data_IF_193474007600
#
_entry.id   IF_193474007600
#
_cell.length_a   1.000
_cell.length_b   1.000
_cell.length_c   1.000
_cell.angle_alpha   90.00
_cell.angle_beta   90.00
_cell.angle_gamma   90.00
#
_symmetry.space_group_name_H-M   'P 1'
#
loop_
_entity.id
_entity.type
_entity.pdbx_description
1 polymer ?
#
# COMPACT_ATOMS: atom_id res chain seq x y z
N UNK A 1 -12.16 24.56 -24.44
CA UNK A 1 -11.03 23.53 -23.60
C UNK A 1 -10.91 23.80 -22.30
N UNK A 2 -11.50 23.11 -21.27
CA UNK A 2 -11.24 23.22 -19.53
C UNK A 2 -9.79 22.59 -19.60
N UNK A 3 -8.92 23.79 -19.05
CA UNK A 3 -7.58 23.50 -18.43
C UNK A 3 -7.62 22.65 -17.28
N UNK A 4 -7.10 21.18 -17.36
CA UNK A 4 -6.92 20.18 -16.16
C UNK A 4 -6.42 21.16 -15.05
N UNK A 5 -6.87 21.33 -14.00
CA UNK A 5 -6.10 22.30 -13.15
C UNK A 5 -4.80 20.77 -12.87
N UNK A 6 -3.78 21.45 -13.24
CA UNK A 6 -2.44 20.31 -13.10
C UNK A 6 -2.24 21.65 -11.22
N UNK A 7 -1.73 20.63 -10.65
CA UNK A 7 -1.17 20.97 -9.14
C UNK A 7 0.86 20.46 -9.28
N UNK A 8 1.41 21.66 -9.80
CA UNK A 8 2.76 21.75 -10.30
C UNK A 8 3.90 21.28 -8.79
N UNK A 9 4.21 20.00 -8.72
CA UNK A 9 5.33 19.75 -7.91
C UNK A 9 4.60 18.69 -7.10
N UNK A 10 3.05 18.77 -6.84
CA UNK A 10 2.36 17.47 -6.23
C UNK A 10 2.59 15.97 -6.54
N UNK A 11 2.94 15.64 -8.06
CA UNK A 11 3.90 14.18 -7.75
C UNK A 11 4.87 14.15 -7.45
N UNK A 12 5.33 15.19 -7.93
CA UNK A 12 7.26 15.02 -6.91
C UNK A 12 6.80 14.78 -5.72
N UNK A 13 5.92 15.96 -4.69
CA UNK A 13 6.08 15.26 -2.88
C UNK A 13 5.50 13.93 -2.67
N UNK A 14 4.34 13.32 -3.57
CA UNK A 14 3.70 12.37 -3.22
C UNK A 14 5.01 11.16 -3.96
N UNK A 15 6.46 11.71 -5.01
CA UNK A 15 7.37 10.66 -5.06
C UNK A 15 8.42 10.59 -3.99
N UNK A 16 8.12 11.77 -3.28
CA UNK A 16 9.25 11.78 -2.03
C UNK A 16 8.77 11.06 -1.30
N UNK A 17 7.41 11.15 -0.73
CA UNK A 17 6.74 10.56 0.42
C UNK A 17 6.83 8.81 0.21
N UNK A 18 6.34 8.44 -0.81
CA UNK A 18 6.48 6.86 -1.62
C UNK A 18 7.84 6.67 -1.48
N UNK A 19 8.99 7.35 -1.68
CA UNK A 19 10.47 6.85 -2.10
C UNK A 19 10.94 6.60 -0.43
N UNK A 20 10.47 7.45 0.57
CA UNK A 20 10.80 7.36 2.47
C UNK A 20 10.23 6.11 2.47
N UNK A 21 8.94 5.95 2.03
CA UNK A 21 8.33 4.68 2.56
C UNK A 21 8.71 2.96 1.92
N UNK A 22 9.91 3.45 1.09
CA UNK A 22 10.79 2.39 0.18
C UNK A 22 12.03 2.54 0.98
N UNK A 23 12.31 3.32 0.95
CA UNK A 23 13.62 3.95 2.31
C UNK A 23 13.53 2.53 3.78
N UNK A 24 12.19 3.39 4.16
CA UNK A 24 12.14 2.43 5.03
C UNK A 24 11.81 0.54 5.20
N UNK A 25 11.50 0.34 4.27
CA UNK A 25 11.26 -0.78 4.23
C UNK A 25 12.50 -1.92 3.69
N UNK A 26 13.08 -0.91 2.90
CA UNK A 26 14.75 -1.41 2.65
C UNK A 26 15.49 -1.35 3.76
N UNK A 27 15.76 -0.75 4.71
CA UNK A 27 16.62 -0.56 6.01
C UNK A 27 15.52 -1.39 6.97
N UNK A 28 14.50 -1.71 7.19
CA UNK A 28 14.06 -2.86 8.12
C UNK A 28 14.36 -4.25 7.63
N UNK A 29 14.18 -4.34 6.32
CA UNK A 29 14.65 -5.78 5.86
C UNK A 29 15.43 -5.96 6.18
N UNK A 30 17.14 -4.91 5.73
CA UNK A 30 18.16 -5.33 6.26
C UNK A 30 18.48 -5.73 7.51
N UNK A 31 17.35 -4.70 8.07
CA UNK A 31 17.86 -5.27 9.68
C UNK A 31 17.27 -6.67 10.22
N UNK A 32 15.88 -6.96 9.33
CA UNK A 32 15.45 -8.10 9.84
C UNK A 32 16.26 -9.55 9.05
N UNK A 33 17.04 -9.37 7.73
CA UNK A 33 17.78 -10.03 7.34
C UNK A 33 19.57 -10.17 8.18
N UNK A 34 19.73 -9.08 9.31
CA UNK A 34 21.10 -9.18 9.83
C UNK A 34 21.94 -8.59 8.56
N UNK A 35 21.48 -7.84 7.52
CA UNK A 35 22.63 -7.39 6.57
C UNK A 35 23.32 -5.58 7.54
N UNK A 36 23.84 -5.25 6.95
CA UNK A 36 24.64 -3.69 7.65
C UNK A 36 23.36 -2.58 6.67
N UNK A 37 22.45 -2.17 8.13
CA UNK A 37 21.59 -1.39 7.92
C UNK A 37 21.62 0.02 8.41
N UNK A 38 20.73 1.20 8.56
CA UNK A 38 20.63 2.12 9.17
C UNK A 38 19.37 2.35 9.92
N UNK A 39 18.67 0.94 10.13
CA UNK A 39 17.37 0.96 10.99
C UNK A 39 17.43 1.29 12.10
N UNK A 40 18.67 0.83 12.81
CA UNK A 40 18.73 1.05 14.09
C UNK A 40 18.77 2.77 14.66
N UNK A 41 19.32 3.92 13.55
CA UNK A 41 18.82 4.89 13.77
C UNK A 41 17.36 5.25 13.67
N UNK A 42 17.12 6.11 14.82
CA UNK A 42 14.91 6.49 15.23
C UNK A 42 15.02 7.10 13.57
N UNK A 43 15.56 8.05 13.03
CA UNK A 43 15.44 8.39 11.66
C UNK A 43 14.28 7.69 11.06
N UNK A 44 15.14 6.37 10.68
CA UNK A 44 14.84 5.28 9.32
C UNK A 44 14.04 4.60 9.86
N UNK A 45 13.53 4.51 11.81
CA UNK A 45 12.56 3.94 12.05
C UNK A 45 10.62 4.45 12.20
N UNK A 46 11.23 6.17 11.49
CA UNK A 46 10.22 7.07 11.55
C UNK A 46 9.38 7.30 10.38
N UNK A 47 10.20 7.60 9.07
CA UNK A 47 10.19 8.10 7.87
C UNK A 47 9.28 7.83 7.19
N UNK A 48 9.02 5.70 7.51
CA UNK A 48 8.22 5.36 6.44
C UNK A 48 6.46 5.85 6.85
N UNK A 49 6.28 5.53 8.10
CA UNK A 49 5.25 5.94 8.78
C UNK A 49 4.97 7.53 8.81
N UNK A 50 6.00 8.56 8.60
CA UNK A 50 5.54 9.85 8.06
C UNK A 50 5.35 10.20 6.58
N UNK A 51 5.70 9.36 5.95
CA UNK A 51 5.93 9.18 4.30
C UNK A 51 4.29 8.76 4.26
N UNK A 52 4.00 7.51 4.65
CA UNK A 52 2.56 6.87 4.25
C UNK A 52 1.80 8.00 4.38
N UNK A 53 1.72 9.10 5.87
CA UNK A 53 0.83 10.01 6.23
C UNK A 53 0.69 11.56 5.40
N UNK A 54 1.86 11.29 4.62
CA UNK A 54 2.08 12.19 3.62
C UNK A 54 1.36 11.87 2.39
N UNK A 55 1.82 10.98 1.86
CA UNK A 55 1.17 10.62 1.08
C UNK A 55 -0.56 10.52 0.63
N UNK A 56 -1.18 9.55 1.66
CA UNK A 56 -2.48 9.54 1.61
C UNK A 56 -2.95 11.20 1.93
N UNK A 57 -2.90 11.83 2.82
CA UNK A 57 -3.08 13.57 2.66
C UNK A 57 -3.04 14.19 0.91
N UNK A 58 -1.83 14.06 0.67
CA UNK A 58 -1.66 14.36 -0.90
C UNK A 58 -2.15 13.76 -1.40
N UNK A 59 -3.20 12.30 -1.88
CA UNK A 59 -3.60 11.61 -2.67
C UNK A 59 -5.01 11.93 -2.10
N UNK A 60 -5.50 12.57 -0.96
CA UNK A 60 -6.78 12.91 -0.43
C UNK A 60 -7.22 14.16 -1.40
N UNK A 61 -6.15 14.92 -1.50
CA UNK A 61 -6.50 16.24 -1.55
C UNK A 61 -6.16 16.30 -3.26
N UNK A 62 -5.91 15.76 -3.77
CA UNK A 62 -5.85 15.61 -5.48
C UNK A 62 -7.07 14.96 -5.87
N UNK A 63 -7.61 13.55 -5.36
CA UNK A 63 -8.83 12.81 -5.48
C UNK A 63 -9.65 13.93 -5.81
N UNK A 64 -10.23 14.56 -4.49
CA UNK A 64 -11.19 15.48 -3.90
C UNK A 64 -11.26 16.65 -4.55
N UNK A 65 -10.22 17.53 -4.84
CA UNK A 65 -9.83 18.75 -5.94
C UNK A 65 -10.15 18.01 -7.58
N UNK A 66 -9.80 16.97 -8.18
CA UNK A 66 -10.26 16.43 -9.30
C UNK A 66 -11.80 16.32 -9.52
N UNK A 67 -12.33 15.58 -8.13
CA UNK A 67 -13.87 15.07 -8.21
C UNK A 67 -14.58 16.74 -8.02
N UNK A 68 -14.11 17.63 -7.32
CA UNK A 68 -15.11 18.94 -7.13
C UNK A 68 -14.11 19.61 -8.44
N UNK A 69 -13.63 19.34 -9.38
CA UNK A 69 -13.46 20.78 -10.64
C UNK A 69 -14.19 19.55 -11.80
N UNK A 70 -14.28 18.44 -11.96
CA UNK A 70 -15.71 17.35 -12.91
C UNK A 70 -16.95 17.73 -12.03
N UNK A 71 -17.52 18.13 -10.97
CA UNK A 71 -18.36 18.49 -10.87
C UNK A 71 -19.05 19.88 -11.42
N UNK A 72 -18.23 20.97 -10.90
CA UNK A 72 -18.04 22.27 -11.70
C UNK A 72 -18.09 22.26 -12.88
N UNK A 73 -17.32 21.25 -13.60
CA UNK A 73 -17.22 21.34 -15.09
C UNK A 73 -18.64 20.60 -15.99
N UNK A 74 -18.85 19.32 -15.40
CA UNK A 74 -20.21 18.50 -15.91
C UNK A 74 -21.17 18.55 -14.89
N UNK A 75 -21.81 19.57 -14.28
CA UNK A 75 -22.48 19.34 -13.24
C UNK A 75 -22.82 18.19 -12.45
N UNK A 76 -21.84 17.40 -12.59
CA UNK A 76 -22.02 15.49 -12.08
C UNK A 76 -20.74 15.22 -11.96
N UNK A 77 -20.50 14.02 -10.88
CA UNK A 77 -19.26 13.22 -10.48
C UNK A 77 -19.37 12.01 -11.17
N UNK A 78 -18.80 10.99 -12.31
CA UNK A 78 -18.63 10.03 -12.54
C UNK A 78 -18.39 8.90 -12.11
N UNK A 79 -18.49 8.48 -10.49
CA UNK A 79 -17.94 7.84 -9.60
C UNK A 79 -17.95 6.62 -10.58
N UNK A 80 -18.43 6.02 -11.18
CA UNK A 80 -18.27 4.62 -11.68
C UNK A 80 -16.86 4.60 -12.95
N UNK A 81 -16.66 5.89 -13.18
CA UNK A 81 -15.43 6.04 -13.99
C UNK A 81 -14.33 6.37 -13.51
N UNK A 82 -14.18 6.77 -12.20
CA UNK A 82 -13.29 7.18 -11.09
C UNK A 82 -12.76 5.60 -10.73
N UNK A 83 -13.63 4.91 -10.27
CA UNK A 83 -13.24 3.09 -10.13
C UNK A 83 -13.02 2.33 -10.97
N UNK A 84 -13.30 2.79 -12.15
CA UNK A 84 -13.18 1.54 -12.75
C UNK A 84 -11.56 1.65 -13.37
N UNK A 85 -11.13 3.07 -13.71
CA UNK A 85 -9.72 3.60 -13.67
C UNK A 85 -9.13 2.90 -13.16
N UNK A 86 -9.27 3.09 -11.56
CA UNK A 86 -8.29 2.65 -9.97
C UNK A 86 -8.12 0.92 -10.14
N UNK A 87 -9.26 0.70 -9.98
CA UNK A 87 -9.58 -1.14 -10.65
C UNK A 87 -8.18 -1.80 -11.40
N UNK A 88 -8.87 -1.47 -12.89
CA UNK A 88 -7.70 -1.31 -13.75
C UNK A 88 -6.62 -1.26 -13.56
N UNK A 89 -5.89 -0.03 -12.86
CA UNK A 89 -4.44 -0.11 -12.41
C UNK A 89 -4.10 -0.52 -11.30
N UNK A 90 -4.89 -1.02 -9.92
CA UNK A 90 -4.24 -1.26 -8.73
C UNK A 90 -4.38 -2.67 -8.45
N UNK A 91 -5.83 -3.34 -9.15
CA UNK A 91 -6.17 -4.65 -8.93
C UNK A 91 -5.15 -6.12 -9.22
N UNK A 92 -5.16 -5.30 -11.17
CA UNK A 92 -3.72 -6.46 -11.50
C UNK A 92 -2.52 -6.73 -10.58
N UNK A 93 -2.33 -5.81 -10.11
CA UNK A 93 -0.46 -5.84 -9.40
C UNK A 93 -0.95 -6.09 -7.85
N UNK A 94 -2.41 -5.77 -7.11
CA UNK A 94 -1.99 -6.49 -5.76
C UNK A 94 -2.78 -7.29 -5.43
N UNK A 95 -3.61 -8.24 -6.56
CA UNK A 95 -3.71 -9.63 -6.65
C UNK A 95 -2.33 -10.62 -7.37
N UNK A 96 -1.84 -9.59 -7.80
CA UNK A 96 -0.51 -10.54 -8.54
C UNK A 96 0.68 -10.92 -6.99
N UNK A 97 1.10 -9.86 -6.46
CA UNK A 97 1.26 -9.86 -5.21
C UNK A 97 0.93 -10.62 -4.35
N UNK A 98 -0.25 -11.09 -3.94
CA UNK A 98 -1.25 -11.95 -3.35
C UNK A 98 -0.79 -13.02 -3.61
N UNK A 99 -0.78 -13.62 -5.00
CA UNK A 99 -0.36 -14.99 -5.70
C UNK A 99 0.65 -15.36 -5.42
N UNK A 100 1.90 -14.66 -5.59
CA UNK A 100 3.01 -14.43 -5.57
C UNK A 100 3.49 -14.96 -4.13
N UNK A 101 3.02 -13.87 -2.64
CA UNK A 101 3.31 -14.09 -1.67
C UNK A 101 2.47 -15.20 -0.80
N UNK A 102 1.42 -15.61 -1.30
CA UNK A 102 1.13 -17.23 -0.33
C UNK A 102 1.08 -18.11 -1.43
N UNK A 103 1.59 -18.19 -2.64
CA UNK A 103 1.83 -19.83 -3.26
C UNK A 103 2.90 -19.68 -4.00
N UNK A 104 3.74 -18.40 -3.95
CA UNK A 104 5.47 -18.71 -4.67
C UNK A 104 6.47 -18.53 -3.73
N UNK A 105 6.47 -17.79 -2.65
CA UNK A 105 7.46 -17.67 -2.06
C UNK A 105 7.51 -18.58 -0.79
N UNK A 106 6.95 -19.17 -0.36
CA UNK A 106 6.52 -19.80 0.87
C UNK A 106 7.43 -20.90 0.39
N UNK A 107 7.29 -21.68 -0.96
CA UNK A 107 8.26 -22.67 -1.52
C UNK A 107 9.49 -22.46 -2.37
N UNK A 108 10.23 -21.06 -2.14
CA UNK A 108 11.55 -20.47 -2.05
C UNK A 108 12.27 -20.54 -0.98
N UNK A 109 12.99 -20.77 -0.47
CA UNK A 109 13.65 -21.01 0.90
C UNK A 109 14.38 -19.95 0.96
N UNK A 110 15.10 -19.10 0.25
CA UNK A 110 15.90 -18.32 0.24
C UNK A 110 14.84 -16.71 0.25
N UNK A 111 14.09 -16.63 -0.30
CA UNK A 111 12.77 -15.77 -0.04
C UNK A 111 12.16 -15.89 1.63
N UNK A 112 12.21 -17.09 2.01
CA UNK A 112 11.37 -17.24 3.27
C UNK A 112 11.82 -15.86 4.33
N UNK A 113 11.23 -15.46 5.08
CA UNK A 113 11.49 -14.79 5.86
C UNK A 113 12.31 -15.15 7.33
N UNK A 114 13.01 -14.68 7.89
CA UNK A 114 14.31 -15.02 8.79
C UNK A 114 13.52 -14.80 9.97
N UNK A 115 12.99 -13.95 10.40
CA UNK A 115 11.86 -13.65 11.64
C UNK A 115 10.55 -14.38 11.25
N UNK A 116 10.23 -15.18 12.16
CA UNK A 116 8.72 -16.07 12.07
C UNK A 116 7.97 -15.62 12.91
N UNK A 117 8.35 -15.09 14.18
CA UNK A 117 7.54 -14.52 14.91
C UNK A 117 6.30 -13.30 14.51
N UNK A 118 7.12 -12.33 13.80
CA UNK A 118 6.54 -11.53 12.69
C UNK A 118 6.07 -11.89 11.18
N UNK A 119 6.90 -12.80 10.70
CA UNK A 119 5.92 -13.53 9.60
C UNK A 119 6.14 -14.62 9.30
N UNK A 120 4.95 -15.84 9.63
CA UNK A 120 5.09 -16.76 10.04
C UNK A 120 5.33 -17.71 8.33
N UNK A 121 5.86 -18.93 8.56
CA UNK A 121 6.15 -19.51 7.03
C UNK A 121 5.07 -20.83 7.23
N UNK A 122 3.92 -20.82 7.79
CA UNK A 122 2.91 -21.60 7.76
C UNK A 122 1.92 -20.14 8.69
N UNK A 123 1.16 -20.29 7.32
CA UNK A 123 -0.36 -19.37 7.79
C UNK A 123 -1.16 -20.04 8.86
N UNK A 124 -0.75 -19.61 9.90
CA UNK A 124 -1.84 -19.76 11.07
C UNK A 124 -2.97 -19.18 10.65
N UNK A 125 -4.22 -19.92 10.51
CA UNK A 125 -5.28 -19.07 9.92
C UNK A 125 -5.49 -18.64 8.44
N UNK A 126 -4.35 -19.65 7.30
CA UNK A 126 -4.61 -19.69 6.30
C UNK A 126 -5.66 -19.20 5.51
N UNK A 127 -6.92 -19.68 6.08
CA UNK A 127 -7.95 -19.68 5.00
C UNK A 127 -8.81 -17.93 5.29
N UNK A 128 -8.90 -17.47 6.59
CA UNK A 128 -9.46 -16.58 6.65
C UNK A 128 -8.41 -15.08 6.45
N UNK A 129 -7.37 -15.33 6.57
CA UNK A 129 -6.34 -14.51 6.01
C UNK A 129 -6.49 -14.29 5.29
N UNK A 130 -6.06 -15.34 3.77
CA UNK A 130 -6.25 -15.10 2.36
C UNK A 130 -7.82 -14.55 2.17
N UNK A 131 -9.11 -14.70 2.51
CA UNK A 131 -10.11 -14.43 2.32
C UNK A 131 -10.01 -12.68 2.92
N UNK A 132 -9.51 -12.47 3.78
CA UNK A 132 -9.16 -10.76 4.17
C UNK A 132 -8.84 -10.28 3.33
N UNK A 133 -7.65 -10.74 2.19
CA UNK A 133 -6.61 -10.37 1.53
C UNK A 133 -7.37 -10.33 0.03
N UNK A 134 -8.05 -11.31 -0.21
CA UNK A 134 -8.77 -11.28 -1.71
C UNK A 134 -9.89 -10.32 -1.24
N UNK A 135 -10.76 -9.71 -0.31
CA UNK A 135 -11.10 -8.78 -0.13
C UNK A 135 -11.25 -7.44 -0.06
N UNK A 136 -10.04 -7.31 -0.08
CA UNK A 136 -9.41 -5.82 0.04
C UNK A 136 -9.33 -5.29 1.21
N UNK A 137 -9.14 -6.18 2.77
CA UNK A 137 -9.07 -6.15 4.31
C UNK A 137 -7.75 -6.21 4.62
N UNK A 138 -7.22 -5.99 3.86
CA UNK A 138 -5.69 -6.59 4.48
C UNK A 138 -5.07 -5.96 5.79
N UNK A 139 -5.97 -4.88 5.63
CA UNK A 139 -5.69 -3.53 6.87
C UNK A 139 -6.20 -4.42 8.23
N UNK A 140 -7.74 -5.01 8.23
CA UNK A 140 -7.76 -5.77 9.50
C UNK A 140 -7.07 -7.41 9.45
N UNK A 141 -6.73 -7.83 8.50
CA UNK A 141 -5.70 -8.78 8.32
C UNK A 141 -4.72 -9.09 9.08
N UNK A 142 -4.04 -8.03 9.10
CA UNK A 142 -2.04 -7.57 9.51
C UNK A 142 -2.54 -7.74 11.33
N UNK A 143 -3.59 -6.69 12.06
CA UNK A 143 -3.17 -6.78 13.15
C UNK A 143 -4.07 -8.31 13.52
N UNK A 144 -5.03 -8.86 12.97
CA UNK A 144 -5.94 -10.03 13.48
C UNK A 144 -4.90 -11.58 13.20
N UNK A 145 -4.10 -11.22 12.24
CA UNK A 145 -3.69 -13.06 11.82
C UNK A 145 -2.16 -12.78 11.56
N UNK A 146 -1.65 -11.81 11.69
CA UNK A 146 0.24 -11.65 11.44
C UNK A 146 0.12 -11.15 10.25
N UNK A 147 1.81 -11.14 10.14
CA UNK A 147 2.04 -9.63 8.64
C UNK A 147 2.39 -11.17 7.46
N UNK A 148 1.61 -11.24 6.03
CA UNK A 148 1.73 -11.62 5.19
C UNK A 148 3.29 -11.40 4.55
N UNK A 149 3.94 -11.72 4.52
CA UNK A 149 5.82 -12.01 4.01
C UNK A 149 5.34 -11.07 2.50
N UNK A 150 6.03 -9.99 2.06
CA UNK A 150 6.05 -9.06 0.69
C UNK A 150 4.31 -9.01 0.59
N UNK A 151 3.30 -9.02 1.82
CA UNK A 151 2.00 -8.37 0.98
C UNK A 151 1.55 -7.62 2.34
N UNK A 152 2.31 -6.95 3.31
CA UNK A 152 2.06 -6.46 4.26
C UNK A 152 1.80 -5.44 4.12
N UNK A 153 2.03 -4.76 3.20
CA UNK A 153 2.30 -3.08 3.19
C UNK A 153 0.91 -3.25 2.12
N UNK A 154 -0.11 -4.29 1.67
CA UNK A 154 -0.69 -3.81 0.98
C UNK A 154 -2.00 -3.63 1.99
N UNK A 155 -2.58 -3.24 2.96
CA UNK A 155 -3.19 -2.99 4.11
C UNK A 155 -3.13 -1.25 3.93
N UNK A 156 -1.87 -1.04 3.30
CA UNK A 156 -2.34 0.67 2.72
C UNK A 156 -3.23 0.95 1.75
N UNK A 157 -3.30 -0.34 0.82
CA UNK A 157 -4.49 0.01 -0.60
C UNK A 157 -6.00 -0.53 0.13
N UNK A 158 -5.57 -1.46 1.02
CA UNK A 158 -6.98 -1.51 1.76
C UNK A 158 -7.30 -0.57 2.15
N UNK A 159 -7.08 0.30 3.07
CA UNK A 159 -7.76 1.65 3.64
C UNK A 159 -7.60 2.59 2.29
N UNK A 160 -7.15 2.64 1.59
CA UNK A 160 -7.23 3.41 0.13
C UNK A 160 -8.50 3.31 -0.32
N UNK A 161 -9.01 2.08 -0.46
CA UNK A 161 -10.20 1.81 -1.11
C UNK A 161 -11.43 2.17 -0.84
N UNK A 162 -11.04 1.52 0.63
CA UNK A 162 -12.36 1.83 1.62
C UNK A 162 -12.48 2.77 2.34
N UNK A 163 -11.74 4.14 2.23
CA UNK A 163 -11.37 5.64 2.11
C UNK A 163 -12.59 6.28 1.19
N UNK A 164 -12.85 5.80 0.16
CA UNK A 164 -13.30 5.98 -1.25
C UNK A 164 -14.75 5.66 -1.37
N UNK A 165 -14.90 5.18 -0.46
CA UNK A 165 -16.52 3.95 -0.12
C UNK A 165 -17.17 5.16 0.67
N UNK A 166 -17.05 5.79 1.14
CA UNK A 166 -17.49 7.22 1.96
C UNK A 166 -17.62 8.74 1.44
#
# INVERSE_FOLDING_TARGET
>A
MIMKKIYPNLNSLRFIAALLVIVFHIELHKYLFKLPNLYSYGFFQIIGKLGVVLFFVLSGFLITSLLLNEKVSTKNIHIKNFYIRRILRIWPLYYLIIIISFYVIPYIPILTHPDKTLFPDTLTNTYPTIFYYLTIFANLAVPMFNHVAYASQTWSIATEEQFYLI
#
